data_IF_176821968339
#
_entry.id   IF_176821968339
#
_cell.length_a   1.000
_cell.length_b   1.000
_cell.length_c   1.000
_cell.angle_alpha   90.00
_cell.angle_beta   90.00
_cell.angle_gamma   90.00
#
_symmetry.space_group_name_H-M   'P 1'
#
loop_
_entity.id
_entity.type
_entity.pdbx_description
1 polymer ?
#
# COMPACT_ATOMS: atom_id res chain seq x y z
N UNK A 1 -10.68 8.01 4.84
CA UNK A 1 -9.86 7.73 3.05
C UNK A 1 -10.06 7.83 1.84
N UNK A 2 -11.47 7.71 1.04
CA UNK A 2 -11.48 7.66 -0.22
C UNK A 2 -10.98 9.39 -0.75
N UNK A 3 -12.10 9.91 -0.23
CA UNK A 3 -11.59 11.32 -0.36
C UNK A 3 -10.12 12.01 -0.71
N UNK A 4 -9.21 11.31 -0.27
CA UNK A 4 -7.67 11.52 -0.29
C UNK A 4 -7.06 10.93 -1.22
N UNK A 5 -7.80 9.92 -2.24
CA UNK A 5 -6.84 9.24 -3.44
C UNK A 5 -7.79 10.55 -4.55
N UNK A 6 -6.45 10.28 -5.29
CA UNK A 6 -6.82 11.39 -6.59
C UNK A 6 -7.63 10.99 -7.73
N UNK A 7 -8.27 11.87 -8.25
CA UNK A 7 -9.59 12.16 -8.82
C UNK A 7 -9.29 10.62 -9.80
N UNK A 8 -10.55 10.50 -9.75
CA UNK A 8 -10.87 8.51 -10.20
C UNK A 8 -11.88 8.30 -10.87
N UNK A 9 -12.43 7.97 -12.30
CA UNK A 9 -13.94 7.89 -12.62
C UNK A 9 -14.37 6.64 -11.72
N UNK A 10 -13.77 5.80 -10.91
CA UNK A 10 -14.34 4.69 -10.49
C UNK A 10 -15.33 5.39 -9.32
N UNK A 11 -14.50 5.97 -8.35
CA UNK A 11 -14.39 6.51 -6.92
C UNK A 11 -15.46 7.88 -6.86
N UNK A 12 -15.55 8.72 -8.38
CA UNK A 12 -16.63 9.63 -8.96
C UNK A 12 -18.08 8.31 -9.06
N UNK A 13 -17.50 7.51 -9.56
CA UNK A 13 -18.84 6.67 -9.87
C UNK A 13 -19.92 5.69 -8.41
N UNK A 14 -19.21 5.50 -7.53
CA UNK A 14 -19.25 4.89 -6.71
C UNK A 14 -19.86 5.94 -4.94
N UNK A 15 -19.03 7.23 -5.54
CA UNK A 15 -19.97 8.33 -4.64
C UNK A 15 -19.01 8.41 -3.64
N UNK A 16 -17.62 8.18 -3.36
CA UNK A 16 -16.75 8.37 -2.64
C UNK A 16 -15.40 9.35 -2.79
N UNK A 17 -15.25 9.53 -4.06
CA UNK A 17 -14.48 10.83 -4.43
C UNK A 17 -14.65 12.00 -3.76
N UNK A 18 -13.49 12.72 -3.45
CA UNK A 18 -13.83 14.05 -3.32
C UNK A 18 -14.56 15.17 -4.07
N UNK A 19 -15.69 16.13 -3.77
CA UNK A 19 -15.77 17.09 -4.61
C UNK A 19 -15.78 17.86 -5.39
N UNK A 20 -14.07 18.45 -5.17
CA UNK A 20 -13.39 19.59 -5.35
C UNK A 20 -11.63 19.70 -5.24
N UNK A 21 -10.88 19.43 -5.30
CA UNK A 21 -9.68 19.89 -5.30
C UNK A 21 -9.36 19.96 -4.00
N UNK A 22 -10.11 21.06 -3.21
CA UNK A 22 -10.17 22.10 -1.83
C UNK A 22 -10.33 20.32 -0.80
N UNK A 23 -11.34 19.93 -1.16
CA UNK A 23 -11.62 18.53 -0.37
C UNK A 23 -10.97 17.94 -0.37
N UNK A 24 -10.26 17.55 -1.72
CA UNK A 24 -9.59 16.30 -1.45
C UNK A 24 -7.87 16.82 -1.20
N UNK A 25 -7.28 17.85 -1.01
CA UNK A 25 -5.95 18.84 0.11
C UNK A 25 -6.46 18.38 1.85
N UNK A 26 -7.63 18.80 1.82
CA UNK A 26 -7.97 19.12 3.34
C UNK A 26 -7.83 16.87 3.53
N UNK A 27 -8.84 15.91 2.69
CA UNK A 27 -8.70 14.70 2.93
C UNK A 27 -7.24 14.54 3.10
N UNK A 28 -6.52 14.56 2.51
CA UNK A 28 -4.71 14.29 2.97
C UNK A 28 -4.68 14.69 3.70
N UNK A 29 -4.45 16.28 4.39
CA UNK A 29 -4.28 16.47 5.59
C UNK A 29 -4.52 16.03 6.55
N UNK A 30 -5.96 15.72 6.68
CA UNK A 30 -6.27 14.63 7.54
C UNK A 30 -5.91 13.48 7.61
N UNK A 31 -6.03 12.55 6.46
CA UNK A 31 -4.96 11.51 6.69
C UNK A 31 -3.73 11.34 7.44
N UNK A 32 -3.39 12.43 6.83
CA UNK A 32 -1.47 12.70 7.29
C UNK A 32 -1.11 12.56 8.56
N UNK A 33 -2.75 13.39 9.31
CA UNK A 33 -2.24 12.86 10.71
C UNK A 33 -2.96 12.05 11.93
N UNK A 34 -3.41 10.89 10.94
CA UNK A 34 -4.09 9.79 11.46
C UNK A 34 -2.98 8.58 12.43
N UNK A 35 -3.05 8.21 13.47
CA UNK A 35 -2.46 7.63 13.92
C UNK A 35 -2.36 5.94 12.96
N UNK A 36 -1.33 5.58 12.85
CA UNK A 36 -1.04 4.22 12.15
C UNK A 36 -2.27 3.25 13.08
N UNK A 37 -1.85 3.42 14.17
CA UNK A 37 -2.57 2.22 15.17
C UNK A 37 -4.07 2.23 15.00
N UNK A 38 -4.47 3.42 14.55
CA UNK A 38 -6.39 3.75 13.80
C UNK A 38 -6.53 2.45 13.31
N UNK A 39 -5.82 2.36 12.49
CA UNK A 39 -6.17 1.03 11.56
C UNK A 39 -6.20 -0.54 11.88
N UNK A 40 -5.87 -0.47 12.96
CA UNK A 40 -6.02 -1.77 13.98
C UNK A 40 -7.07 -2.08 14.74
N UNK A 41 -7.85 -0.37 14.76
CA UNK A 41 -8.96 -0.50 15.94
C UNK A 41 -10.28 0.51 15.26
N UNK A 42 -9.70 0.88 14.32
CA UNK A 42 -10.98 1.20 13.07
C UNK A 42 -10.64 0.27 11.91
N UNK A 43 -11.64 -0.78 12.05
CA UNK A 43 -11.50 -1.67 10.31
C UNK A 43 -12.56 -0.93 9.22
N UNK A 44 -12.32 -1.08 8.18
CA UNK A 44 -12.99 -0.19 6.92
C UNK A 44 -14.14 -1.68 7.12
N UNK A 45 -14.05 -2.49 7.15
CA UNK A 45 -14.95 -3.57 6.89
C UNK A 45 -14.79 -4.64 8.18
N UNK A 46 -15.77 -4.92 8.61
CA UNK A 46 -16.61 -5.76 10.12
C UNK A 46 -15.45 -6.47 10.16
N UNK A 47 -14.42 -6.75 11.23
CA UNK A 47 -13.89 -7.81 11.37
C UNK A 47 -14.54 -9.27 11.55
N UNK A 48 -16.06 -9.10 12.02
CA UNK A 48 -16.84 -10.39 12.57
C UNK A 48 -17.39 -10.84 10.95
N UNK A 49 -17.52 -9.84 10.08
CA UNK A 49 -18.31 -9.98 8.72
C UNK A 49 -17.48 -10.41 7.58
N UNK A 50 -16.42 -10.10 8.13
CA UNK A 50 -14.98 -10.03 6.41
C UNK A 50 -14.17 -10.90 6.87
N UNK A 51 -13.89 -12.50 6.78
CA UNK A 51 -12.77 -13.09 6.28
C UNK A 51 -11.50 -12.11 6.05
N UNK A 52 -11.46 -12.14 5.00
CA UNK A 52 -10.16 -10.80 4.46
C UNK A 52 -9.61 -9.87 5.72
N UNK A 53 -10.19 -9.08 6.25
CA UNK A 53 -10.14 -8.58 7.19
C UNK A 53 -9.88 -9.15 8.51
N UNK A 54 -10.14 -10.41 9.09
CA UNK A 54 -9.78 -11.44 9.75
C UNK A 54 -8.02 -11.75 9.58
N UNK A 55 -8.17 -11.93 8.40
CA UNK A 55 -6.63 -12.66 7.99
C UNK A 55 -5.74 -11.37 8.24
N UNK A 56 -5.69 -10.33 8.12
CA UNK A 56 -4.93 -8.90 7.76
C UNK A 56 -4.59 -8.92 9.44
N UNK A 57 -5.72 -8.76 9.83
CA UNK A 57 -5.58 -8.01 11.25
C UNK A 57 -4.33 -9.27 12.43
N UNK A 58 -5.26 -10.72 12.17
CA UNK A 58 -4.60 -11.80 12.78
C UNK A 58 -3.45 -12.05 12.73
N UNK A 59 -3.09 -12.09 11.67
CA UNK A 59 -1.44 -12.06 11.12
C UNK A 59 -0.84 -10.57 11.14
N UNK A 60 -0.99 -9.90 11.79
CA UNK A 60 -0.51 -8.84 12.27
C UNK A 60 0.94 -8.78 13.14
N UNK A 61 1.84 -8.88 12.79
CA UNK A 61 3.11 -8.92 13.80
C UNK A 61 3.15 -7.04 14.60
N UNK A 62 2.75 -7.61 15.92
CA UNK A 62 2.97 -6.67 16.57
C UNK A 62 4.53 -5.86 17.41
N UNK A 63 5.32 -6.96 17.04
CA UNK A 63 6.55 -6.61 17.28
C UNK A 63 7.52 -6.56 16.04
N UNK A 64 7.04 -6.88 14.79
CA UNK A 64 7.47 -6.04 13.80
C UNK A 64 6.75 -4.44 13.61
N UNK A 65 5.79 -4.10 14.03
CA UNK A 65 4.81 -3.11 13.86
C UNK A 65 5.89 -2.07 15.13
N UNK A 66 6.11 -2.44 16.24
CA UNK A 66 6.53 -2.01 17.31
C UNK A 66 7.37 -0.26 17.07
N UNK A 67 8.44 -0.51 16.53
CA UNK A 67 8.98 0.82 16.02
C UNK A 67 8.94 1.97 15.48
N UNK A 68 7.35 1.72 14.54
CA UNK A 68 6.78 2.48 13.95
C UNK A 68 5.50 3.01 15.22
N UNK A 69 5.12 2.38 16.00
CA UNK A 69 3.64 2.37 15.98
C UNK A 69 3.41 3.68 16.58
N UNK A 70 4.33 4.40 16.92
CA UNK A 70 3.83 5.46 17.81
C UNK A 70 3.53 6.86 16.19
N UNK A 71 3.68 6.78 15.10
CA UNK A 71 3.54 7.30 13.73
C UNK A 71 2.54 7.40 13.19
N UNK A 72 2.18 8.69 13.00
CA UNK A 72 1.10 9.22 12.11
C UNK A 72 1.10 8.51 10.89
N UNK A 73 0.84 8.87 9.93
CA UNK A 73 0.17 8.36 8.37
C UNK A 73 1.62 9.32 7.72
N UNK A 74 1.21 10.55 8.21
CA UNK A 74 2.58 11.69 7.71
C UNK A 74 3.92 11.46 8.00
N UNK A 75 4.27 10.97 9.42
CA UNK A 75 5.14 10.75 9.62
C UNK A 75 5.84 9.59 9.36
N UNK A 76 5.06 7.97 8.59
CA UNK A 76 5.25 7.00 8.20
C UNK A 76 5.45 7.50 6.71
N UNK A 77 5.13 7.87 6.17
CA UNK A 77 5.41 9.17 4.56
C UNK A 77 6.89 9.27 4.85
N UNK A 78 6.95 10.02 5.99
CA UNK A 78 8.31 10.68 5.80
C UNK A 78 9.70 10.04 5.96
N UNK A 79 9.25 9.06 7.63
CA UNK A 79 10.05 7.68 6.90
C UNK A 79 10.64 7.28 6.52
N UNK A 80 9.44 6.38 5.28
CA UNK A 80 9.65 5.76 4.39
C UNK A 80 10.55 6.67 3.21
N UNK A 81 10.39 8.12 2.79
CA UNK A 81 11.64 9.24 2.04
C UNK A 81 12.80 8.76 2.98
N UNK A 82 13.15 8.55 4.21
CA UNK A 82 13.88 8.75 5.01
C UNK A 82 15.15 7.91 4.66
N UNK A 83 16.19 7.47 5.11
CA UNK A 83 17.07 7.07 4.95
C UNK A 83 17.53 5.84 6.10
N UNK A 84 16.25 5.50 6.66
CA UNK A 84 16.42 4.50 7.69
C UNK A 84 15.49 3.34 7.00
N UNK A 85 14.60 4.13 6.02
CA UNK A 85 14.02 2.73 5.48
C UNK A 85 14.72 2.04 4.41
N UNK A 86 16.10 1.22 4.87
CA UNK A 86 16.57 0.24 3.92
C UNK A 86 15.67 -0.90 3.46
N UNK A 87 16.12 -1.63 2.40
CA UNK A 87 15.69 -3.00 1.94
C UNK A 87 15.33 -4.06 3.55
N UNK A 88 16.13 -4.12 4.32
CA UNK A 88 16.88 -4.95 5.28
C UNK A 88 15.51 -4.17 6.48
N UNK A 89 15.11 -3.13 6.71
CA UNK A 89 14.40 -2.73 7.61
C UNK A 89 12.73 -2.35 7.05
N UNK A 90 12.36 -2.87 5.54
CA UNK A 90 11.26 -2.51 5.23
C UNK A 90 10.58 -4.30 5.33
N UNK A 91 11.40 -5.09 4.64
CA UNK A 91 11.55 -6.29 5.24
C UNK A 91 11.24 -7.09 5.97
N UNK A 92 11.63 -6.27 7.55
CA UNK A 92 11.38 -7.04 9.07
C UNK A 92 9.99 -6.14 9.56
N UNK A 93 9.69 -4.88 8.73
CA UNK A 93 8.04 -4.10 9.29
C UNK A 93 7.62 -4.70 8.54
N UNK A 94 7.58 -5.73 7.65
CA UNK A 94 6.37 -5.43 6.56
C UNK A 94 4.99 -6.53 7.00
N UNK A 95 5.35 -7.63 7.87
CA UNK A 95 4.44 -8.45 8.72
C UNK A 95 3.79 -7.49 9.58
N UNK A 96 4.15 -6.17 10.02
CA UNK A 96 3.71 -5.40 11.57
C UNK A 96 2.58 -4.07 10.05
N UNK A 97 2.49 -4.02 8.72
CA UNK A 97 1.40 -3.33 8.01
C UNK A 97 0.30 -3.97 7.67
N UNK A 98 -0.58 -3.03 7.97
CA UNK A 98 -2.09 -3.68 7.38
C UNK A 98 -2.11 -2.78 5.72
N UNK A 99 -3.16 -3.68 5.09
CA UNK A 99 -2.84 -2.90 3.70
C UNK A 99 -3.76 -1.37 3.93
N UNK A 100 -4.50 -0.91 4.89
CA UNK A 100 -5.04 0.01 4.96
C UNK A 100 -3.99 1.08 5.57
N UNK A 101 -2.72 0.79 6.27
CA UNK A 101 -1.89 1.90 6.52
C UNK A 101 -1.31 2.24 5.33
N UNK A 102 -0.48 0.93 4.54
CA UNK A 102 -0.10 1.23 2.96
C UNK A 102 -1.15 2.13 2.09
N UNK A 103 -2.52 1.86 1.82
CA UNK A 103 -3.29 3.03 1.31
C UNK A 103 -3.82 3.51 2.06
N UNK A 104 -3.47 4.25 3.25
CA UNK A 104 -3.09 5.33 3.67
C UNK A 104 -2.08 6.72 3.37
N UNK A 105 -0.79 5.67 3.39
CA UNK A 105 0.70 6.27 2.72
C UNK A 105 0.65 6.72 1.81
N UNK A 106 0.45 5.86 0.48
CA UNK A 106 0.25 6.01 -0.83
C UNK A 106 -0.65 7.01 -1.63
N UNK A 107 -1.97 7.36 -0.24
CA UNK A 107 -2.77 8.67 -1.04
C UNK A 107 -1.99 9.96 -0.99
N UNK A 108 -1.42 9.76 -0.05
CA UNK A 108 -0.56 11.02 0.63
C UNK A 108 0.96 11.68 -0.28
N UNK A 109 1.06 10.23 -1.29
CA UNK A 109 2.87 11.00 -1.76
C UNK A 109 2.82 11.19 -3.40
N UNK A 110 2.99 11.95 -3.53
CA UNK A 110 3.28 12.45 -4.88
C UNK A 110 4.01 10.87 -5.92
N UNK A 111 3.83 11.06 -7.65
CA UNK A 111 4.54 10.12 -7.81
C UNK A 111 5.89 9.80 -8.01
N UNK A 112 6.90 10.76 -7.44
CA UNK A 112 8.56 10.62 -7.49
C UNK A 112 8.33 10.20 -5.81
N UNK A 113 7.66 9.89 -4.72
CA UNK A 113 8.18 9.14 -3.53
C UNK A 113 7.62 7.82 -3.77
N UNK A 114 6.51 7.45 -4.25
CA UNK A 114 5.72 6.23 -4.80
C UNK A 114 7.23 5.72 -5.49
N UNK A 115 7.52 6.13 -6.78
CA UNK A 115 9.07 5.94 -7.36
C UNK A 115 10.07 5.34 -6.60
N UNK A 116 10.32 6.25 -5.65
CA UNK A 116 11.25 6.25 -5.09
C UNK A 116 11.56 5.57 -3.69
N UNK A 117 10.15 5.24 -3.01
CA UNK A 117 9.44 4.41 -1.80
C UNK A 117 9.66 2.93 -2.38
N UNK A 118 9.04 2.65 -3.80
CA UNK A 118 9.07 1.33 -4.14
C UNK A 118 10.50 1.07 -4.79
N UNK A 119 11.50 1.44 -5.30
CA UNK A 119 12.80 1.58 -5.65
C UNK A 119 13.43 1.26 -4.66
N UNK A 120 12.85 1.23 -3.17
CA UNK A 120 13.65 0.51 -1.72
C UNK A 120 13.47 -0.62 -1.82
N UNK A 121 11.85 -0.92 -1.82
CA UNK A 121 11.83 -2.18 -1.96
C UNK A 121 11.99 -3.36 -2.22
N UNK A 122 12.72 -4.35 -1.84
CA UNK A 122 13.26 -5.41 -2.87
C UNK A 122 12.29 -6.95 -2.45
N UNK A 123 11.72 -7.60 -3.39
CA UNK A 123 10.39 -8.47 -3.16
C UNK A 123 11.16 -9.24 -4.17
N UNK A 124 11.88 -10.87 -3.80
CA UNK A 124 12.21 -11.52 -4.14
C UNK A 124 11.91 -13.03 -4.04
N UNK A 125 11.34 -13.52 -5.35
CA UNK A 125 10.75 -15.00 -4.64
C UNK A 125 11.15 -15.81 -6.52
N UNK A 126 10.93 -16.93 -5.74
CA UNK A 126 11.58 -18.17 -6.66
C UNK A 126 10.64 -19.04 -6.59
N UNK A 127 10.58 -20.04 -8.04
CA UNK A 127 9.99 -20.78 -8.19
C UNK A 127 10.94 -21.39 -8.88
N UNK A 128 10.57 -21.79 -10.51
CA UNK A 128 11.75 -22.17 -11.64
C UNK A 128 12.76 -21.07 -11.84
N UNK A 129 12.52 -19.89 -11.93
CA UNK A 129 13.19 -18.60 -12.22
C UNK A 129 13.41 -17.86 -10.56
N UNK A 130 14.06 -17.32 -10.51
CA UNK A 130 14.14 -16.28 -9.65
C UNK A 130 13.65 -14.83 -10.27
N UNK A 131 12.48 -14.16 -9.51
CA UNK A 131 12.00 -12.81 -10.08
C UNK A 131 12.10 -11.76 -9.06
N UNK A 132 12.58 -10.72 -9.29
CA UNK A 132 12.90 -9.34 -8.13
C UNK A 132 14.15 -9.09 -7.88
N UNK A 133 15.27 -9.94 -8.72
CA UNK A 133 16.55 -9.29 -8.30
C UNK A 133 16.67 -7.76 -8.84
N UNK A 134 17.58 -6.96 -8.07
CA UNK A 134 17.86 -6.00 -8.43
C UNK A 134 18.71 -5.97 -10.27
N UNK A 135 18.17 -5.00 -10.80
CA UNK A 135 19.52 -5.07 -12.34
C UNK A 135 18.39 -6.10 -13.37
N UNK A 136 17.28 -6.72 -12.94
CA UNK A 136 16.35 -7.49 -13.86
C UNK A 136 15.31 -6.80 -14.05
N UNK A 137 14.64 -6.96 -15.12
CA UNK A 137 13.33 -7.08 -15.66
C UNK A 137 12.90 -8.36 -16.04
N UNK A 138 11.94 -8.81 -15.49
CA UNK A 138 11.30 -9.96 -16.31
C UNK A 138 9.70 -9.21 -17.09
N UNK A 139 9.41 -10.32 -18.32
CA UNK A 139 8.44 -9.73 -18.43
C UNK A 139 7.37 -11.70 -18.82
N UNK A 140 6.13 -11.21 -19.10
CA UNK A 140 4.82 -12.22 -19.13
C UNK A 140 4.88 -12.66 -20.27
N UNK A 141 5.33 -13.60 -21.16
CA UNK A 141 4.43 -14.20 -22.43
C UNK A 141 2.90 -14.68 -22.08
N UNK A 142 2.41 -13.84 -22.66
CA UNK A 142 1.06 -14.64 -22.49
C UNK A 142 0.06 -14.30 -24.08
N UNK A 143 0.32 -15.45 -24.72
CA UNK A 143 -0.43 -14.99 -26.04
C UNK A 143 -1.89 -15.41 -25.76
N UNK A 144 -3.29 -14.51 -26.16
CA UNK A 144 -4.56 -14.38 -26.20
C UNK A 144 -5.09 -14.71 -27.10
N UNK A 145 -4.85 -15.32 -28.16
CA UNK A 145 -5.28 -16.23 -29.44
C UNK A 145 -7.35 -15.93 -29.09
N UNK A 146 -8.01 -15.37 -29.64
CA UNK A 146 -9.64 -15.35 -29.38
C UNK A 146 -9.78 -16.45 -29.33
N UNK A 147 -9.85 -17.81 -30.22
CA UNK A 147 -10.09 -19.21 -30.19
C UNK A 147 -9.14 -19.83 -29.22
N UNK A 148 -7.86 -19.44 -29.12
CA UNK A 148 -6.93 -20.01 -27.96
C UNK A 148 -6.31 -21.09 -29.45
N UNK A 149 -6.32 -20.90 -30.66
CA UNK A 149 -5.54 -22.06 -31.84
C UNK A 149 -3.77 -22.00 -31.46
N UNK A 150 -3.42 -23.09 -31.36
CA UNK A 150 -2.23 -23.22 -31.07
C UNK A 150 -1.24 -23.09 -32.00
N UNK A 151 -1.89 -22.87 -33.71
CA UNK A 151 -0.55 -21.98 -34.28
C UNK A 151 -0.69 -20.41 -34.19
N UNK A 152 -1.59 -20.05 -33.27
CA UNK A 152 -1.07 -18.27 -32.89
C UNK A 152 -2.49 -17.39 -34.01
#
# INVERSE_FOLDING_TARGET
MAKATPLRSGDELAGVAARDATEHVAAQMTLADVPLKTFLNEVLVDYETDEITRLIIDEHDLAAFAPISHFTVGDFRNWLLGEDATAESLKALASGLTPEMVAAVSKIMRNQDLIYVASKCEVVTQFRNTIGLKGHLSTRLQPNHPTDDVLG
#
